data_IF_134276447522
#
_entry.id   IF_134276447522
#
_cell.length_a   1.000
_cell.length_b   1.000
_cell.length_c   1.000
_cell.angle_alpha   90.00
_cell.angle_beta   90.00
_cell.angle_gamma   90.00
#
_symmetry.space_group_name_H-M   'P 1'
#
loop_
_entity.id
_entity.type
_entity.pdbx_description
1 polymer ?
#
# COMPACT_ATOMS: atom_id res chain seq x y z
N UNK A 1 1.10 -28.61 -22.69
CA UNK A 1 1.08 -27.50 -21.75
C UNK A 1 1.08 -27.85 -20.27
N UNK A 2 2.79 -27.25 -20.55
CA UNK A 2 3.58 -27.10 -19.52
C UNK A 2 2.66 -26.92 -18.24
N UNK A 3 2.39 -27.36 -17.13
CA UNK A 3 2.01 -26.98 -16.02
C UNK A 3 3.64 -25.89 -14.92
N UNK A 4 2.99 -24.43 -15.05
CA UNK A 4 3.36 -23.68 -14.55
C UNK A 4 4.32 -24.29 -12.98
N UNK A 5 5.63 -24.46 -12.55
CA UNK A 5 5.65 -24.98 -11.60
C UNK A 5 5.24 -24.12 -10.59
N UNK A 6 4.64 -24.28 -9.46
CA UNK A 6 4.29 -23.09 -8.20
C UNK A 6 5.85 -22.78 -8.28
N UNK A 7 5.52 -21.65 -8.18
CA UNK A 7 6.87 -21.11 -7.36
C UNK A 7 6.97 -21.58 -5.97
N UNK A 8 8.21 -21.93 -5.62
CA UNK A 8 8.31 -22.23 -4.02
C UNK A 8 8.29 -21.06 -3.35
N UNK A 9 7.94 -20.75 -2.06
CA UNK A 9 7.62 -19.22 -1.52
C UNK A 9 8.83 -19.61 -0.37
N UNK A 10 9.80 -19.54 0.24
CA UNK A 10 10.75 -18.88 1.37
C UNK A 10 10.04 -17.70 2.35
N UNK A 11 9.56 -18.35 4.12
CA UNK A 11 9.31 -17.43 4.02
C UNK A 11 9.76 -17.57 5.64
N UNK A 12 9.87 -16.11 6.19
CA UNK A 12 10.81 -15.75 7.21
C UNK A 12 10.47 -15.25 8.77
N UNK A 13 9.51 -14.81 9.85
CA UNK A 13 9.95 -14.14 10.53
C UNK A 13 11.57 -13.54 10.92
N UNK A 14 11.62 -11.87 10.88
CA UNK A 14 12.82 -11.49 11.10
C UNK A 14 12.60 -10.27 11.44
N UNK A 15 13.52 -9.63 12.42
CA UNK A 15 13.42 -8.37 13.57
C UNK A 15 14.70 -7.18 12.51
N UNK A 16 13.63 -6.17 12.31
CA UNK A 16 14.08 -4.71 11.90
C UNK A 16 15.43 -4.68 12.63
N UNK A 17 16.63 -3.51 12.38
CA UNK A 17 17.55 -2.85 12.77
C UNK A 17 16.91 -2.37 14.27
N UNK A 18 15.73 -1.77 14.05
CA UNK A 18 15.15 -1.01 15.20
C UNK A 18 14.38 -1.90 16.20
N UNK A 19 14.70 -2.94 16.22
CA UNK A 19 13.93 -4.00 17.13
C UNK A 19 12.58 -4.63 16.25
N UNK A 20 11.87 -3.92 15.39
CA UNK A 20 10.65 -4.12 15.55
C UNK A 20 10.15 -5.52 14.20
N UNK A 21 9.32 -6.26 14.60
CA UNK A 21 9.68 -7.57 13.96
C UNK A 21 8.83 -7.66 12.44
N UNK A 22 9.31 -8.38 11.49
CA UNK A 22 8.62 -8.13 10.22
C UNK A 22 8.61 -9.97 9.78
N UNK A 23 7.20 -9.88 8.59
CA UNK A 23 7.94 -10.99 7.91
C UNK A 23 7.93 -10.49 6.41
N UNK A 24 9.18 -11.89 6.12
CA UNK A 24 9.32 -11.75 4.85
C UNK A 24 9.43 -12.91 3.78
N UNK A 25 8.94 -12.46 3.02
CA UNK A 25 8.30 -13.75 1.65
C UNK A 25 9.02 -13.56 0.29
N UNK A 26 9.66 -14.58 -0.57
CA UNK A 26 10.26 -14.46 -1.54
C UNK A 26 10.69 -15.86 -2.21
N UNK A 27 10.74 -15.80 -3.43
CA UNK A 27 10.93 -16.78 -3.98
C UNK A 27 11.86 -17.70 -3.87
N UNK A 28 11.69 -18.84 -3.62
CA UNK A 28 13.10 -19.45 -2.92
C UNK A 28 14.26 -19.69 -3.80
N UNK A 29 15.37 -19.16 -2.99
CA UNK A 29 16.84 -19.40 -4.00
C UNK A 29 16.84 -18.17 -4.84
N UNK A 30 15.99 -17.01 -5.12
CA UNK A 30 15.88 -15.88 -5.79
C UNK A 30 17.41 -15.34 -5.41
N UNK A 31 17.41 -13.98 -5.84
CA UNK A 31 18.75 -13.30 -5.68
C UNK A 31 18.13 -11.94 -6.48
N UNK A 32 18.21 -10.37 -6.07
CA UNK A 32 17.90 -9.24 -6.20
C UNK A 32 16.99 -8.98 -7.53
N UNK A 33 15.50 -9.31 -6.39
CA UNK A 33 14.26 -9.27 -7.21
C UNK A 33 13.43 -7.89 -6.59
N UNK A 34 12.90 -7.29 -7.79
CA UNK A 34 12.01 -6.14 -7.50
C UNK A 34 11.56 -6.09 -5.66
N UNK A 35 11.56 -5.01 -4.91
CA UNK A 35 11.56 -5.71 -3.65
C UNK A 35 9.93 -4.51 -3.39
N UNK A 36 9.57 -4.83 -2.06
CA UNK A 36 8.31 -4.10 -1.54
C UNK A 36 7.98 -4.68 -0.57
N UNK A 37 8.13 -2.69 0.35
CA UNK A 37 7.85 -3.11 1.66
C UNK A 37 6.06 -2.83 1.61
N UNK A 38 5.91 -4.06 2.75
CA UNK A 38 4.14 -3.81 2.30
C UNK A 38 3.57 -3.62 3.93
N UNK A 39 3.00 -2.51 4.41
CA UNK A 39 2.48 -1.93 5.51
C UNK A 39 1.01 -2.29 5.64
N UNK A 40 0.71 -2.64 6.97
CA UNK A 40 -0.47 -3.48 7.13
C UNK A 40 -1.72 -2.22 7.25
N UNK A 41 -2.53 -3.07 7.28
CA UNK A 41 -3.86 -2.08 7.90
C UNK A 41 -3.65 -2.00 9.52
N UNK A 42 -4.65 -1.38 9.64
CA UNK A 42 -5.40 -1.03 11.38
C UNK A 42 -4.77 -2.03 12.50
N UNK A 43 -4.75 -3.36 11.78
CA UNK A 43 -4.98 -4.57 12.90
C UNK A 43 -3.52 -4.85 12.63
N UNK A 44 -2.04 -4.59 12.68
CA UNK A 44 -0.99 -5.00 12.56
C UNK A 44 -0.88 -5.73 11.89
N UNK A 45 0.44 -6.48 11.90
CA UNK A 45 1.02 -7.80 11.49
C UNK A 45 -0.09 -9.02 11.40
N UNK A 46 -1.46 -8.80 10.74
CA UNK A 46 -1.89 -9.85 11.58
C UNK A 46 -1.62 -11.35 9.81
N UNK A 47 -2.90 -12.07 9.76
CA UNK A 47 -2.50 -13.49 8.78
C UNK A 47 -3.02 -12.77 7.31
N UNK A 48 -3.83 -12.00 7.37
CA UNK A 48 -3.82 -11.18 6.13
C UNK A 48 -3.11 -10.93 5.67
N UNK A 49 -2.16 -9.71 6.40
CA UNK A 49 -1.03 -9.38 5.83
C UNK A 49 0.12 -9.77 5.12
N UNK A 50 0.53 -11.00 5.77
CA UNK A 50 1.03 -12.34 5.28
C UNK A 50 0.91 -12.77 4.24
N UNK A 51 -0.13 -13.13 4.66
CA UNK A 51 -0.91 -13.97 3.00
C UNK A 51 -0.42 -12.81 1.69
N UNK A 52 -0.83 -11.46 1.71
CA UNK A 52 -0.81 -10.32 0.72
C UNK A 52 0.90 -10.65 0.53
N UNK A 53 2.03 -10.35 1.27
CA UNK A 53 3.35 -10.69 1.49
C UNK A 53 3.52 -11.94 0.43
N UNK A 54 3.11 -13.09 0.72
CA UNK A 54 3.14 -14.20 0.26
C UNK A 54 2.54 -14.53 -1.04
N UNK A 55 1.33 -13.68 -1.60
CA UNK A 55 0.81 -13.86 -2.55
C UNK A 55 1.85 -12.53 -3.61
N UNK A 56 2.34 -11.45 -3.27
CA UNK A 56 3.19 -10.58 -3.72
C UNK A 56 4.57 -11.68 -4.21
N UNK A 57 5.13 -12.11 -3.32
CA UNK A 57 6.44 -13.06 -3.45
C UNK A 57 6.08 -13.77 -4.45
N UNK A 58 4.66 -15.14 -4.95
CA UNK A 58 4.14 -15.22 -5.83
C UNK A 58 4.32 -15.05 -7.07
N UNK A 59 4.01 -13.52 -7.52
CA UNK A 59 4.19 -12.07 -8.33
C UNK A 59 6.07 -12.27 -8.57
N UNK A 60 6.92 -12.52 -8.02
CA UNK A 60 7.95 -12.37 -8.20
C UNK A 60 8.54 -11.81 -7.80
N UNK A 61 8.37 -10.37 -6.26
CA UNK A 61 9.09 -10.31 -5.51
C UNK A 61 9.38 -10.27 -4.56
N UNK A 62 10.52 -9.66 -3.81
CA UNK A 62 10.89 -9.86 -2.64
C UNK A 62 9.95 -8.92 -1.66
N UNK A 63 9.50 -9.21 -0.15
CA UNK A 63 8.10 -8.60 0.14
C UNK A 63 9.09 -8.64 1.51
N UNK A 64 9.18 -7.52 2.49
CA UNK A 64 8.81 -7.24 3.90
C UNK A 64 7.84 -6.78 4.44
N UNK A 65 6.52 -7.23 5.33
CA UNK A 65 5.75 -6.83 5.94
C UNK A 65 6.32 -6.61 7.61
N UNK A 66 6.82 -5.78 7.83
CA UNK A 66 6.95 -5.06 9.21
C UNK A 66 6.07 -4.72 9.92
N UNK A 67 6.03 -5.18 11.20
CA UNK A 67 4.82 -4.75 12.21
C UNK A 67 5.24 -3.26 12.29
N UNK A 68 4.71 -2.11 11.76
CA UNK A 68 4.96 -0.74 12.35
C UNK A 68 4.16 -0.53 13.38
N UNK A 69 3.07 -1.11 13.88
CA UNK A 69 2.41 -0.51 15.07
C UNK A 69 3.17 -1.52 16.56
N UNK A 70 4.08 -2.23 16.41
CA UNK A 70 5.08 -2.81 17.46
C UNK A 70 5.34 -2.64 18.68
N UNK A 71 4.99 -1.03 18.85
CA UNK A 71 5.13 -0.58 20.14
C UNK A 71 3.45 -0.59 21.08
N UNK A 72 2.58 -0.68 20.29
CA UNK A 72 1.19 -0.64 20.91
C UNK A 72 1.40 -2.00 22.24
N UNK A 73 1.06 -1.32 23.34
CA UNK A 73 1.11 -2.56 24.35
C UNK A 73 0.15 -3.53 24.23
N UNK A 74 -0.56 -3.33 23.82
CA UNK A 74 -1.74 -4.70 23.74
C UNK A 74 -2.04 -5.26 22.11
N UNK A 75 -0.87 -6.01 21.75
CA UNK A 75 -1.01 -6.61 20.39
C UNK A 75 -2.55 -7.37 20.14
N UNK A 76 -2.44 -8.11 20.97
CA UNK A 76 -3.98 -8.84 20.99
C UNK A 76 -4.94 -7.94 20.50
N UNK A 77 -5.63 -7.19 21.46
CA UNK A 77 -6.80 -6.23 21.25
C UNK A 77 -6.26 -5.56 19.89
N UNK A 78 -5.50 -4.78 19.64
CA UNK A 78 -5.24 -4.09 17.87
C UNK A 78 -5.37 -5.09 17.17
N UNK A 79 -4.63 -6.18 17.22
CA UNK A 79 -4.92 -7.35 16.10
C UNK A 79 -6.89 -7.75 15.63
N UNK A 80 -7.15 -7.75 17.10
CA UNK A 80 -8.55 -7.82 16.92
C UNK A 80 -9.31 -6.60 16.64
N UNK A 81 -8.49 -5.15 16.57
CA UNK A 81 -9.14 -4.52 16.08
C UNK A 81 -10.05 -3.51 17.07
N UNK A 82 -9.83 -4.00 18.23
CA UNK A 82 -10.77 -3.37 19.30
C UNK A 82 -9.92 -2.00 20.08
N UNK A 83 -8.51 -1.48 19.85
CA UNK A 83 -7.71 -1.07 19.96
C UNK A 83 -7.26 -0.06 18.83
N UNK A 84 -6.53 0.71 18.95
CA UNK A 84 -5.83 1.48 17.32
C UNK A 84 -4.64 2.04 17.69
N UNK A 85 -3.71 2.00 17.34
CA UNK A 85 -2.44 3.10 17.09
C UNK A 85 -2.19 4.11 16.23
N UNK A 86 -2.17 5.33 16.25
CA UNK A 86 -1.79 6.78 15.89
C UNK A 86 -0.51 6.66 15.47
N UNK A 87 0.37 6.34 14.69
CA UNK A 87 1.49 6.60 14.03
C UNK A 87 1.16 7.75 13.17
N UNK A 88 2.42 8.52 13.47
CA UNK A 88 2.85 9.76 12.96
C UNK A 88 4.13 9.56 11.76
N UNK A 89 3.54 10.57 11.11
CA UNK A 89 4.46 10.81 9.67
C UNK A 89 6.26 10.45 10.08
N UNK A 90 6.72 11.52 10.82
CA UNK A 90 7.58 10.81 11.20
C UNK A 90 8.34 9.42 11.84
N UNK A 91 7.33 8.74 12.28
CA UNK A 91 7.49 7.64 12.99
C UNK A 91 7.68 6.60 11.94
N UNK A 92 6.64 6.75 11.18
CA UNK A 92 6.13 5.93 10.17
C UNK A 92 8.15 5.91 8.79
N UNK A 93 8.35 6.98 8.70
CA UNK A 93 9.33 7.68 7.99
C UNK A 93 10.77 6.85 8.69
N UNK A 94 10.88 6.70 9.78
CA UNK A 94 12.05 6.34 10.83
C UNK A 94 11.87 4.71 10.40
N UNK A 95 10.37 3.94 10.95
CA UNK A 95 10.24 2.79 10.58
C UNK A 95 10.53 1.89 8.93
N UNK A 96 10.13 3.20 7.90
CA UNK A 96 9.89 2.18 6.85
C UNK A 96 11.96 2.15 6.40
N UNK A 97 12.45 2.98 6.87
CA UNK A 97 13.97 3.43 6.71
C UNK A 97 14.73 1.97 7.35
N UNK A 98 14.28 1.63 8.54
CA UNK A 98 14.58 0.82 9.24
C UNK A 98 14.19 -0.72 8.54
N UNK A 99 12.94 -0.57 8.16
CA UNK A 99 12.91 -2.16 7.25
C UNK A 99 14.14 -2.15 5.48
N UNK A 100 14.01 -0.89 5.16
CA UNK A 100 14.94 -0.64 4.17
C UNK A 100 16.02 -0.70 4.12
N UNK A 101 16.70 -0.46 5.59
CA UNK A 101 18.19 -0.94 5.44
C UNK A 101 18.31 -2.49 6.00
N UNK A 102 17.19 -2.67 6.46
CA UNK A 102 16.85 -4.53 6.34
C UNK A 102 17.11 -5.38 5.51
N UNK A 103 16.27 -5.29 4.24
CA UNK A 103 16.19 -5.78 3.39
C UNK A 103 17.47 -5.24 2.36
N UNK A 104 18.35 -4.01 2.41
CA UNK A 104 19.37 -4.21 1.97
C UNK A 104 20.80 -5.45 2.17
N UNK A 105 20.37 -5.75 3.46
CA UNK A 105 21.35 -6.70 3.66
C UNK A 105 20.89 -8.65 2.95
N UNK A 106 19.46 -8.58 3.01
CA UNK A 106 19.00 -9.67 2.27
C UNK A 106 19.08 -9.97 1.05
N UNK A 107 20.05 -11.02 0.55
CA UNK A 107 20.30 -11.41 -1.00
C UNK A 107 19.23 -11.38 -1.80
N UNK A 108 17.68 -11.79 -1.47
CA UNK A 108 16.52 -11.68 -2.44
C UNK A 108 16.57 -10.43 -2.71
N UNK A 109 16.61 -9.41 -2.15
CA UNK A 109 15.97 -8.30 -2.20
C UNK A 109 16.92 -7.15 -3.41
N UNK A 110 16.16 -6.14 -4.12
CA UNK A 110 17.03 -5.46 -4.54
C UNK A 110 16.49 -3.70 -4.43
N UNK A 111 16.78 -3.08 -3.42
CA UNK A 111 16.51 -2.20 -3.05
C UNK A 111 16.52 -0.85 -4.03
N UNK A 112 16.77 -0.93 -5.16
CA UNK A 112 17.31 -0.01 -6.24
C UNK A 112 15.52 -0.15 -6.77
N UNK A 113 14.91 -1.29 -6.96
CA UNK A 113 13.87 -0.83 -7.84
C UNK A 113 12.60 -1.48 -6.74
N UNK A 114 12.69 -0.32 -5.60
CA UNK A 114 11.91 -0.64 -4.54
C UNK A 114 10.43 0.20 -4.30
N UNK A 115 9.40 -0.49 -4.60
CA UNK A 115 8.25 -0.15 -3.87
C UNK A 115 7.69 -0.13 -2.51
N UNK A 116 6.79 0.74 -1.64
CA UNK A 116 6.21 0.83 -0.70
C UNK A 116 4.71 0.59 -1.08
N UNK A 117 3.85 0.11 -0.36
CA UNK A 117 2.93 -0.09 -0.23
C UNK A 117 2.38 -0.48 1.09
N UNK A 118 0.94 0.66 1.02
CA UNK A 118 0.19 0.93 2.18
C UNK A 118 -1.72 0.98 2.19
N UNK A 119 -2.11 0.36 3.21
CA UNK A 119 -3.45 0.20 2.79
C UNK A 119 -4.60 0.73 4.55
N UNK A 120 -5.26 1.15 3.64
CA UNK A 120 -6.32 1.74 5.11
C UNK A 120 -5.82 2.85 5.65
N UNK A 121 -5.77 2.75 7.03
CA UNK A 121 -4.78 3.60 7.64
C UNK A 121 -2.78 4.15 7.92
N UNK A 122 -2.44 3.20 7.30
CA UNK A 122 -1.08 3.16 6.24
C UNK A 122 -0.89 3.59 5.21
N UNK A 123 -2.18 3.85 4.22
CA UNK A 123 -1.87 4.41 3.08
C UNK A 123 -1.30 5.67 2.37
N UNK A 124 -1.24 6.47 3.62
CA UNK A 124 -0.52 7.82 3.79
C UNK A 124 0.95 7.82 3.38
N UNK A 125 1.59 6.57 3.90
CA UNK A 125 3.03 6.40 5.12
C UNK A 125 3.92 6.10 3.33
N UNK A 126 3.59 5.45 2.19
CA UNK A 126 3.87 5.10 1.15
C UNK A 126 4.33 6.76 0.20
N UNK A 127 3.65 7.78 0.29
CA UNK A 127 3.48 8.99 0.02
C UNK A 127 4.40 10.15 0.77
N UNK A 128 4.13 9.86 2.03
CA UNK A 128 5.45 10.34 3.06
C UNK A 128 6.52 10.04 3.13
N UNK A 129 6.68 8.64 2.99
CA UNK A 129 8.08 8.31 2.38
C UNK A 129 8.88 8.85 1.74
N UNK A 130 8.13 8.58 0.06
CA UNK A 130 8.91 8.90 -1.10
C UNK A 130 8.89 10.56 -1.06
N UNK A 131 8.38 11.79 -0.02
CA UNK A 131 8.64 13.15 -0.12
C UNK A 131 10.01 13.68 0.75
N UNK A 132 10.91 12.14 1.15
CA UNK A 132 11.87 12.44 2.04
C UNK A 132 12.91 11.22 1.48
N UNK A 133 12.39 10.17 0.70
CA UNK A 133 13.50 9.06 0.75
C UNK A 133 13.16 9.03 -0.46
N UNK A 134 13.84 8.65 -1.79
CA UNK A 134 13.81 7.73 -3.37
C UNK A 134 13.27 6.83 -3.19
N UNK A 135 12.05 6.08 -3.66
CA UNK A 135 11.59 5.08 -4.29
C UNK A 135 11.28 4.89 -5.71
N UNK A 136 10.90 3.98 -5.76
CA UNK A 136 10.43 3.77 -7.37
C UNK A 136 8.63 3.38 -7.54
N UNK A 137 8.52 3.41 -6.64
CA UNK A 137 6.72 3.29 -6.86
C UNK A 137 6.11 3.80 -4.83
N UNK A 138 5.19 4.36 -4.94
CA UNK A 138 4.00 4.38 -3.89
C UNK A 138 2.67 3.48 -4.44
N UNK A 139 2.03 2.75 -3.48
CA UNK A 139 1.19 1.99 -4.08
C UNK A 139 0.20 2.68 -2.67
N UNK A 140 -0.94 2.63 -3.01
CA UNK A 140 -2.18 3.46 -1.93
C UNK A 140 -3.21 2.25 -1.87
N UNK A 141 -3.31 1.42 -1.38
CA UNK A 141 -5.29 0.85 -1.07
C UNK A 141 -6.22 1.52 -0.28
N UNK A 142 -7.32 2.15 -0.58
CA UNK A 142 -7.99 2.68 0.03
C UNK A 142 -7.83 3.34 1.56
N UNK A 143 -6.90 4.47 1.03
CA UNK A 143 -6.24 5.26 2.16
C UNK A 143 -5.54 6.47 1.10
N UNK A 144 -5.09 7.70 2.10
CA UNK A 144 -4.52 9.13 1.46
C UNK A 144 -5.10 9.90 1.07
N UNK A 145 -6.52 9.08 0.47
CA UNK A 145 -7.13 10.41 0.34
C UNK A 145 -8.63 10.90 0.68
N UNK A 146 -8.74 10.56 2.07
CA UNK A 146 -9.68 10.95 2.42
C UNK A 146 -9.36 13.07 3.41
N UNK A 147 -10.96 13.49 3.58
CA UNK A 147 -10.60 14.75 3.97
C UNK A 147 -9.51 15.24 5.19
N UNK A 148 -9.57 14.16 6.01
CA UNK A 148 -8.14 14.21 7.27
C UNK A 148 -6.87 14.54 6.88
N UNK A 149 -6.65 13.85 5.79
CA UNK A 149 -5.15 14.15 5.05
C UNK A 149 -4.82 15.14 4.19
N UNK A 150 -5.60 16.14 4.39
CA UNK A 150 -5.19 17.54 3.89
C UNK A 150 -4.93 18.46 4.84
N UNK A 151 -5.06 17.77 6.25
CA UNK A 151 -5.18 18.65 7.03
C UNK A 151 -3.83 18.56 7.88
N UNK A 152 -3.20 19.71 8.64
CA UNK A 152 -2.21 19.47 9.31
C UNK A 152 -2.52 19.24 11.27
N UNK A 153 -1.64 18.39 11.44
CA UNK A 153 -1.99 18.39 12.82
C UNK A 153 -0.60 17.33 13.75
N UNK A 154 -0.75 16.91 15.09
CA UNK A 154 0.28 16.33 15.75
C UNK A 154 1.15 15.54 15.01
N UNK A 155 -0.28 14.32 14.39
CA UNK A 155 0.08 13.45 13.53
C UNK A 155 0.76 13.47 12.01
N UNK A 156 0.65 14.58 11.66
CA UNK A 156 0.68 14.61 10.46
C UNK A 156 0.86 16.12 9.84
N UNK A 157 2.50 16.55 10.06
CA UNK A 157 2.70 17.95 10.19
C UNK A 157 3.01 18.31 8.68
N UNK A 158 2.52 18.03 7.81
CA UNK A 158 2.43 18.37 6.41
C UNK A 158 1.15 17.98 6.03
N UNK A 159 0.70 18.54 5.23
CA UNK A 159 -1.20 18.26 4.29
C UNK A 159 -0.38 17.49 3.30
N UNK A 160 -1.42 16.64 2.85
CA UNK A 160 -1.11 15.55 1.53
C UNK A 160 -0.49 16.45 0.37
N UNK A 161 -1.14 17.97 0.10
CA UNK A 161 -1.13 18.62 -1.14
C UNK A 161 0.66 19.02 -0.94
N UNK A 162 1.25 18.92 0.06
CA UNK A 162 2.70 19.15 0.24
C UNK A 162 3.70 18.54 0.09
N UNK A 163 3.13 16.92 0.47
CA UNK A 163 3.46 15.74 0.70
C UNK A 163 3.65 15.17 -0.99
N UNK A 164 2.33 14.91 -1.62
CA UNK A 164 2.38 14.93 -3.60
C UNK A 164 3.45 16.05 -4.58
N UNK A 165 3.20 17.07 -3.70
CA UNK A 165 4.41 17.79 -4.35
C UNK A 165 6.27 17.70 -4.37
N UNK A 166 6.24 17.37 -3.21
CA UNK A 166 7.80 16.85 -2.81
C UNK A 166 8.09 15.37 -3.38
N UNK A 167 6.87 14.17 -4.02
CA UNK A 167 7.38 12.77 -4.13
C UNK A 167 7.68 12.85 -5.79
N UNK A 168 8.74 11.83 -6.35
CA UNK A 168 9.19 12.05 -7.45
C UNK A 168 9.03 10.67 -8.44
N UNK A 169 8.33 9.67 -7.60
CA UNK A 169 7.90 8.38 -7.92
C UNK A 169 6.27 8.16 -8.39
N UNK A 170 5.79 7.39 -9.60
CA UNK A 170 4.68 7.28 -9.46
C UNK A 170 3.67 6.23 -8.44
N UNK A 171 2.60 6.70 -8.56
CA UNK A 171 1.37 6.60 -7.76
C UNK A 171 0.77 5.34 -8.11
N UNK A 172 0.45 4.27 -7.90
CA UNK A 172 -0.80 3.42 -7.84
C UNK A 172 -1.58 3.80 -6.57
N UNK A 173 -2.71 3.85 -7.53
CA UNK A 173 -4.64 4.21 -6.23
C UNK A 173 -5.33 3.22 -6.62
N UNK A 174 -6.11 2.59 -5.26
CA UNK A 174 -7.14 1.13 -5.54
C UNK A 174 -8.18 2.05 -4.86
N UNK A 175 -9.43 2.57 -4.87
CA UNK A 175 -10.41 2.74 -4.11
C UNK A 175 -11.67 2.16 -4.12
N UNK A 176 -12.71 2.09 -3.54
CA UNK A 176 -13.56 1.73 -3.71
C UNK A 176 -15.35 2.51 -3.58
N UNK A 177 -15.85 2.25 -4.52
CA UNK A 177 -17.27 3.24 -4.60
C UNK A 177 -17.88 3.75 -3.32
N UNK A 178 -17.87 2.22 -2.53
CA UNK A 178 -18.90 2.37 -1.44
C UNK A 178 -17.96 2.25 -0.20
N UNK A 179 -16.90 3.06 -0.57
CA UNK A 179 -16.26 3.13 1.21
C UNK A 179 -16.64 4.44 1.86
N UNK A 180 -17.23 4.33 2.82
CA UNK A 180 -17.71 5.06 4.28
C UNK A 180 -17.03 5.88 4.64
N UNK A 181 -15.39 6.38 4.13
CA UNK A 181 -14.38 7.25 4.75
C UNK A 181 -14.11 7.74 3.40
N UNK A 182 -13.72 6.93 2.22
CA UNK A 182 -13.16 8.25 1.03
C UNK A 182 -14.38 8.17 0.11
N UNK A 183 -14.75 9.24 -0.03
CA UNK A 183 -15.71 9.69 -1.06
C UNK A 183 -15.26 9.58 -2.10
N UNK A 184 -15.81 9.27 -3.48
CA UNK A 184 -15.68 9.94 -5.18
C UNK A 184 -14.48 11.15 -5.01
N UNK A 185 -15.40 12.51 -4.31
CA UNK A 185 -14.66 13.58 -4.95
C UNK A 185 -13.37 13.68 -4.13
N UNK A 186 -13.32 12.72 -2.95
CA UNK A 186 -11.73 12.95 -2.40
C UNK A 186 -11.05 12.45 -3.27
N UNK A 187 -11.25 11.04 -3.93
CA UNK A 187 -10.53 10.08 -4.75
C UNK A 187 -10.18 11.62 -6.10
N UNK A 188 -11.73 12.06 -6.47
CA UNK A 188 -10.86 12.70 -7.63
C UNK A 188 -10.29 14.34 -7.07
N UNK A 189 -10.22 14.65 -5.57
CA UNK A 189 -9.15 15.79 -5.30
C UNK A 189 -7.89 15.44 -5.20
N UNK A 190 -7.36 13.91 -4.81
CA UNK A 190 -6.31 13.15 -5.03
C UNK A 190 -5.95 13.34 -6.50
N UNK A 191 -6.89 13.05 -8.04
CA UNK A 191 -6.36 12.81 -8.45
C UNK A 191 -5.58 14.49 -8.92
N UNK A 192 -6.77 15.12 -8.64
CA UNK A 192 -6.46 16.18 -9.38
C UNK A 192 -5.47 17.13 -8.20
N UNK A 193 -4.94 16.54 -7.50
CA UNK A 193 -3.60 17.46 -6.49
C UNK A 193 -2.14 16.86 -7.29
N UNK A 194 -1.96 15.25 -8.00
CA UNK A 194 -1.32 15.08 -8.46
C UNK A 194 -1.13 15.58 -9.79
N UNK A 195 -1.97 15.80 -10.27
CA UNK A 195 -2.07 15.96 -11.93
C UNK A 195 -1.52 17.80 -11.81
N UNK A 196 -1.81 18.29 -10.87
CA UNK A 196 -1.24 20.29 -10.59
C UNK A 196 -0.08 20.07 -9.84
N UNK A 197 0.51 18.65 -9.80
CA UNK A 197 1.56 18.33 -9.28
C UNK A 197 3.12 18.11 -10.41
N UNK A 198 1.68 17.70 -11.95
CA UNK A 198 2.42 17.16 -12.82
C UNK A 198 3.44 15.04 -12.12
N UNK A 199 2.70 14.84 -11.10
CA UNK A 199 2.94 13.53 -10.64
C UNK A 199 2.06 12.49 -11.58
N UNK A 200 2.79 11.46 -11.83
CA UNK A 200 2.63 10.14 -12.74
C UNK A 200 1.77 9.01 -11.70
N UNK A 201 0.16 8.89 -12.14
CA UNK A 201 -0.41 7.48 -11.19
C UNK A 201 -1.21 6.77 -12.06
N UNK A 202 -1.26 5.51 -12.04
CA UNK A 202 -2.37 4.73 -12.34
C UNK A 202 -3.69 4.33 -11.15
N UNK A 203 -4.78 5.00 -10.86
CA UNK A 203 -5.71 5.12 -10.30
C UNK A 203 -7.14 4.45 -10.93
N UNK A 204 -7.60 3.64 -9.66
CA UNK A 204 -8.99 2.85 -9.74
C UNK A 204 -9.74 2.40 -8.75
N UNK A 205 -10.55 3.30 -9.57
CA UNK A 205 -12.55 2.64 -8.56
C UNK A 205 -13.15 1.82 -9.05
N UNK A 206 -13.60 0.96 -7.92
CA UNK A 206 -14.00 -0.22 -8.08
C UNK A 206 -16.00 0.09 -7.42
N UNK A 207 -16.66 -0.47 -8.78
CA UNK A 207 -18.19 -0.29 -8.24
C UNK A 207 -18.49 -1.18 -7.27
N UNK A 208 -19.25 -0.62 -6.30
CA UNK A 208 -19.76 -1.40 -5.30
C UNK A 208 -18.30 -1.77 -4.25
N UNK A 209 -17.79 -1.86 -4.01
CA UNK A 209 -16.47 -1.73 -3.10
C UNK A 209 -16.26 -1.12 -2.09
N UNK A 210 -16.67 -1.63 -0.81
CA UNK A 210 -16.53 -0.74 0.49
C UNK A 210 -15.30 -0.39 1.05
N UNK A 211 -15.19 -0.11 2.51
CA UNK A 211 -13.63 0.46 2.71
C UNK A 211 -12.80 -0.72 3.29
N UNK A 212 -11.86 -1.41 2.76
CA UNK A 212 -11.01 -2.65 3.14
C UNK A 212 -11.55 -3.99 2.36
N UNK A 213 -12.16 -3.96 1.25
CA UNK A 213 -12.54 -4.55 0.37
C UNK A 213 -11.38 -5.43 -0.25
N UNK A 214 -10.39 -5.29 -0.11
CA UNK A 214 -9.24 -6.42 -0.53
C UNK A 214 -8.75 -7.78 0.38
N UNK A 215 -9.36 -7.71 1.88
CA UNK A 215 -9.24 -8.26 3.15
C UNK A 215 -10.19 -9.63 2.58
N UNK A 216 -9.54 -10.32 2.38
CA UNK A 216 -10.64 -11.64 2.37
C UNK A 216 -10.83 -12.40 3.61
N UNK A 217 -10.22 -11.72 4.77
CA UNK A 217 -10.34 -12.42 5.99
C UNK A 217 -11.48 -11.77 7.09
N UNK A 218 -12.23 -10.45 6.00
CA UNK A 218 -13.61 -10.03 6.47
C UNK A 218 -14.77 -9.71 5.28
N UNK A 219 -15.37 -10.94 5.42
CA UNK A 219 -16.53 -11.79 4.56
C UNK A 219 -17.26 -10.40 4.06
N UNK A 220 -17.79 -9.85 4.96
CA UNK A 220 -18.68 -8.36 5.13
C UNK A 220 -18.57 -7.38 3.44
N UNK A 221 -17.05 -7.32 3.82
CA UNK A 221 -16.07 -6.21 3.33
C UNK A 221 -15.48 -6.95 1.87
N UNK A 222 -15.41 -8.09 1.62
CA UNK A 222 -14.13 -8.64 0.63
C UNK A 222 -14.95 -8.38 -0.73
N UNK A 223 -15.04 -8.15 -2.04
CA UNK A 223 -15.23 -7.84 -2.95
C UNK A 223 -14.29 -8.95 -4.02
N UNK A 224 -14.60 -9.81 -4.24
CA UNK A 224 -13.66 -10.99 -4.80
C UNK A 224 -13.44 -10.34 -6.61
N UNK A 225 -14.28 -10.16 -7.09
CA UNK A 225 -13.93 -9.21 -8.52
C UNK A 225 -12.90 -8.34 -8.63
N UNK A 226 -13.62 -7.24 -7.57
CA UNK A 226 -12.89 -6.30 -7.41
C UNK A 226 -11.65 -6.32 -6.30
N UNK A 227 -11.07 -7.43 -6.09
CA UNK A 227 -9.77 -7.83 -5.43
C UNK A 227 -9.21 -8.34 -6.44
N UNK A 228 -9.63 -8.90 -7.31
CA UNK A 228 -8.64 -9.45 -8.30
C UNK A 228 -8.33 -8.52 -9.67
N UNK A 229 -8.87 -8.01 -9.94
CA UNK A 229 -9.10 -6.73 -10.84
C UNK A 229 -8.36 -5.91 -10.38
N UNK A 230 -8.38 -5.31 -9.09
CA UNK A 230 -7.13 -4.12 -8.48
C UNK A 230 -5.84 -4.96 -7.97
N UNK A 231 -5.69 -6.02 -8.23
CA UNK A 231 -4.29 -7.31 -7.59
C UNK A 231 -3.77 -6.63 -9.07
N UNK A 232 -4.45 -7.53 -10.36
CA UNK A 232 -3.85 -7.72 -11.00
C UNK A 232 -3.40 -6.02 -12.18
N UNK A 233 -4.06 -4.96 -11.48
CA UNK A 233 -3.77 -3.88 -11.97
C UNK A 233 -2.93 -2.92 -11.18
N UNK A 234 -2.44 -3.51 -9.97
CA UNK A 234 -1.33 -3.23 -9.76
C UNK A 234 0.11 -4.13 -9.53
N UNK A 235 -0.27 -5.17 -10.11
CA UNK A 235 0.59 -5.94 -10.84
C UNK A 235 1.43 -5.48 -12.13
N UNK A 236 0.32 -4.67 -13.22
CA UNK A 236 0.99 -4.48 -14.22
C UNK A 236 1.73 -3.56 -14.10
N UNK A 237 1.27 -2.41 -13.24
CA UNK A 237 1.97 -1.36 -12.76
C UNK A 237 3.06 -1.50 -12.41
N UNK A 238 3.27 -2.36 -10.84
CA UNK A 238 4.47 -2.83 -10.62
C UNK A 238 5.22 -3.71 -11.41
N UNK A 239 4.79 -4.48 -12.40
CA UNK A 239 5.87 -4.71 -13.40
C UNK A 239 6.86 -4.08 -14.36
N UNK A 240 6.34 -2.78 -14.64
CA UNK A 240 5.75 -1.87 -15.56
C UNK A 240 6.50 -0.98 -14.79
N UNK A 241 6.68 -0.30 -14.04
CA UNK A 241 7.54 0.49 -12.99
C UNK A 241 9.39 -0.25 -12.31
N UNK A 242 8.98 -1.74 -11.94
CA UNK A 242 9.84 -1.86 -10.82
C UNK A 242 10.95 -3.03 -12.26
N UNK A 243 9.73 -3.28 -13.60
CA UNK A 243 10.86 -3.72 -14.44
C UNK A 243 11.73 -2.94 -15.17
N UNK A 244 11.48 -1.88 -15.11
CA UNK A 244 12.49 -0.89 -16.22
C UNK A 244 11.72 -0.34 -16.70
N UNK A 245 10.91 -0.52 -17.36
CA UNK A 245 9.69 -0.12 -18.75
C UNK A 245 9.06 1.58 -18.31
N UNK A 246 9.60 1.79 -17.32
CA UNK A 246 9.08 3.45 -16.73
C UNK A 246 10.53 4.09 -16.95
N UNK A 247 10.18 5.39 -17.81
CA UNK A 247 10.88 6.32 -18.13
C UNK A 247 10.97 7.04 -17.71
N UNK A 248 11.75 7.90 -16.53
CA UNK A 248 12.05 9.30 -15.82
C UNK A 248 11.69 10.04 -16.70
N UNK A 249 10.87 10.87 -15.95
CA UNK A 249 10.75 12.36 -16.84
C UNK A 249 8.98 12.43 -17.86
N UNK A 250 8.40 11.55 -17.95
CA UNK A 250 7.53 11.31 -18.71
C UNK A 250 6.55 11.09 -17.53
N UNK A 251 5.42 12.12 -17.97
CA UNK A 251 4.32 12.21 -16.71
C UNK A 251 3.30 11.17 -17.68
N UNK A 252 2.52 10.44 -16.91
CA UNK A 252 1.63 9.73 -17.08
C UNK A 252 0.38 9.52 -16.24
N UNK A 253 -0.55 9.53 -16.43
CA UNK A 253 -2.04 9.62 -15.85
C UNK A 253 -3.24 8.84 -16.42
N UNK A 254 -3.46 7.68 -15.57
CA UNK A 254 -4.70 6.55 -15.63
C UNK A 254 -5.50 6.57 -14.68
N UNK A 255 -6.41 7.45 -15.18
CA UNK A 255 -7.72 6.74 -14.18
C UNK A 255 -9.17 6.50 -14.77
N UNK A 256 -9.13 4.93 -13.92
CA UNK A 256 -10.21 4.02 -13.99
C UNK A 256 -11.49 4.50 -13.25
N UNK A 257 -12.42 4.68 -13.14
CA UNK A 257 -13.38 5.09 -12.38
C UNK A 257 -14.90 4.26 -12.86
N UNK A 258 -15.39 3.31 -12.32
CA UNK A 258 -16.36 2.37 -12.05
C UNK A 258 -17.34 2.89 -10.97
N UNK A 259 -18.41 3.66 -11.43
CA UNK A 259 -19.32 3.83 -10.71
C UNK A 259 -21.02 3.85 -10.94
N UNK A 260 -21.66 3.05 -9.85
CA UNK A 260 -23.34 3.04 -10.22
C UNK A 260 -23.99 4.62 -10.69
N UNK A 261 -24.77 4.68 -11.36
CA UNK A 261 -25.94 5.59 -11.75
C UNK A 261 -26.40 6.35 -10.45
N UNK A 262 -26.55 5.84 -9.52
CA UNK A 262 -27.35 6.47 -8.08
C UNK A 262 -26.03 6.28 -7.11
N UNK A 263 -25.46 6.80 -7.51
CA UNK A 263 -24.36 6.94 -6.43
C UNK A 263 -24.39 7.80 -5.29
N UNK A 264 -24.15 7.89 -4.11
CA UNK A 264 -24.90 8.61 -2.91
C UNK A 264 -24.01 7.82 -1.83
N UNK A 265 -22.81 9.03 -1.64
CA UNK A 265 -21.93 9.09 -0.49
C UNK A 265 -22.70 8.77 0.91
N UNK A 266 -23.76 9.48 1.17
CA UNK A 266 -24.28 9.25 2.24
C UNK A 266 -25.61 8.17 2.82
N UNK A 267 -25.04 7.54 1.76
CA UNK A 267 -25.73 5.54 2.00
C UNK A 267 -23.85 4.94 2.42
N UNK A 268 -23.10 5.19 2.16
CA UNK A 268 -21.87 4.04 2.79
C UNK A 268 -22.00 3.77 4.16
N UNK A 269 -21.78 3.04 4.58
CA UNK A 269 -22.15 2.96 5.68
C UNK A 269 -20.36 1.53 6.03
N UNK A 270 -20.43 1.51 7.35
CA UNK A 270 -18.89 0.71 7.47
C UNK A 270 -19.54 -0.54 7.60
N UNK A 271 -19.24 -1.57 6.98
CA UNK A 271 -19.55 -3.13 7.19
C UNK A 271 -18.38 -3.79 7.83
N UNK A 272 -18.65 -4.71 8.65
CA UNK A 272 -18.16 -5.52 9.39
C UNK A 272 -17.71 -6.84 8.79
#
# INVERSE_FOLDING_TARGET
>A
MSLASETDISTQDVTCENGMPAFLACPAGAAKLPTIVLMHERYGLVKHTRDQAIRCARDGFAVLAPNFFFKHPDQRNLNAGDTRYDMTDPESVTYLKAAIATLKKHRAADVTRLAVAGYCQTGRHPLVLAAEHPISAAVVWYGAASKREWEVNGLQPKALEQIIAAIDCPVFGAFGETDHIISLADVQRFRNCLEAHRKSYDIHVYEGAPHGWLNDTMPGRYRKAAAQAGWAAQQRFLGEVLGGGYQGGTVRWSFACESSRDYDFSKNVRLE
#
